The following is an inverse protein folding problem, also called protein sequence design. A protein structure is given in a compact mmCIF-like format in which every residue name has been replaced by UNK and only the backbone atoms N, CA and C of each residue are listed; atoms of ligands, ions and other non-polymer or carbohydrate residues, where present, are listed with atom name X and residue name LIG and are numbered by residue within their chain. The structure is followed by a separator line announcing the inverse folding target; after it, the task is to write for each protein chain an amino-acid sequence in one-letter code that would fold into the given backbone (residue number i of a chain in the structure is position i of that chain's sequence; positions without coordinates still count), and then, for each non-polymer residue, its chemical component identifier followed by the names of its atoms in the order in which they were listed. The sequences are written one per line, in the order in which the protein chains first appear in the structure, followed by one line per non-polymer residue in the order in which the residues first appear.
data_IF_910267530576
#
_entry.id   IF_910267530576
#
_cell.length_a   1.000
_cell.length_b   1.000
_cell.length_c   1.000
_cell.angle_alpha   90.00
_cell.angle_beta   90.00
_cell.angle_gamma   90.00
#
_symmetry.space_group_name_H-M   'P 1'
#
loop_
_entity.id
_entity.type
_entity.pdbx_description
1 polymer ?
#
# COMPACT_ATOMS: atom_id res chain seq x y z
N UNK A 1 0.35 -20.39 6.48
CA UNK A 1 1.72 -21.59 5.89
C UNK A 1 1.68 -22.30 7.04
N UNK A 2 1.68 -22.33 8.22
CA UNK A 2 2.13 -23.32 9.16
C UNK A 2 1.23 -23.89 9.77
N UNK A 3 -0.08 -23.64 9.72
CA UNK A 3 -1.41 -24.86 9.65
C UNK A 3 -1.73 -25.68 9.11
N UNK A 4 -1.20 -25.20 7.71
CA UNK A 4 -1.40 -26.25 6.47
C UNK A 4 -0.42 -27.30 6.61
N UNK A 5 0.49 -26.86 6.79
CA UNK A 5 1.37 -28.19 6.82
C UNK A 5 1.17 -28.98 7.99
N UNK A 6 0.67 -28.36 9.10
CA UNK A 6 0.31 -29.06 10.39
C UNK A 6 -0.72 -30.36 10.29
N UNK A 7 -1.90 -29.56 9.50
CA UNK A 7 -2.39 -30.63 8.77
C UNK A 7 -2.40 -31.44 7.81
N UNK A 8 -1.66 -31.12 7.10
CA UNK A 8 -1.13 -32.37 6.13
C UNK A 8 -0.06 -32.86 6.78
N UNK A 9 0.82 -33.30 7.50
CA UNK A 9 1.08 -33.29 8.71
C UNK A 9 0.25 -35.04 9.19
N UNK A 10 -0.70 -34.32 9.76
CA UNK A 10 -1.45 -35.23 10.22
C UNK A 10 -2.13 -35.95 9.32
N UNK A 11 -2.59 -35.36 8.39
CA UNK A 11 -3.74 -36.36 7.66
C UNK A 11 -2.18 -37.39 6.62
N UNK A 12 -0.80 -37.08 6.20
CA UNK A 12 -0.19 -38.07 6.05
C UNK A 12 0.33 -39.20 7.08
N UNK A 13 0.38 -38.68 8.43
CA UNK A 13 0.68 -39.58 9.39
C UNK A 13 -0.56 -40.47 9.62
N UNK A 14 -1.51 -40.07 10.15
CA UNK A 14 -3.06 -41.29 9.63
C UNK A 14 -2.85 -41.60 8.82
N UNK A 15 -2.91 -41.58 7.17
CA UNK A 15 -3.03 -42.70 6.29
C UNK A 15 -1.99 -43.67 5.85
N UNK A 16 -0.75 -42.69 6.33
CA UNK A 16 0.67 -43.92 6.90
C UNK A 16 0.38 -44.56 7.47
N UNK A 17 -0.36 -44.69 8.74
CA UNK A 17 -0.73 -45.71 9.92
C UNK A 17 -1.49 -46.73 9.10
N UNK A 18 -2.22 -46.37 8.46
CA UNK A 18 -3.57 -46.94 8.26
C UNK A 18 -3.57 -48.04 6.69
N UNK A 19 -2.67 -47.38 5.76
CA UNK A 19 -2.38 -47.73 4.59
C UNK A 19 -1.06 -48.51 4.31
N UNK A 20 -0.93 -49.50 3.92
CA UNK A 20 0.28 -50.12 3.56
C UNK A 20 0.66 -49.20 1.81
N UNK A 21 -0.70 -48.84 0.96
CA UNK A 21 0.12 -48.62 -0.36
C UNK A 21 0.31 -47.12 0.03
N UNK A 22 -0.48 -45.78 1.21
CA UNK A 22 -0.06 -44.82 1.47
C UNK A 22 1.42 -44.36 1.43
N UNK A 23 2.25 -45.34 1.67
CA UNK A 23 3.58 -45.24 2.26
C UNK A 23 4.33 -44.38 1.74
N UNK A 24 4.49 -44.53 0.20
CA UNK A 24 4.77 -43.63 -0.31
C UNK A 24 4.87 -41.76 -0.57
N UNK A 25 3.59 -41.72 -0.17
CA UNK A 25 2.97 -40.26 0.41
C UNK A 25 3.96 -39.75 1.73
N UNK A 26 3.52 -40.67 2.45
CA UNK A 26 4.05 -40.53 3.76
C UNK A 26 5.49 -40.45 4.18
N UNK A 27 6.09 -41.24 3.37
CA UNK A 27 7.85 -41.23 3.30
C UNK A 27 8.38 -39.87 2.27
N UNK A 28 7.67 -39.14 1.39
CA UNK A 28 7.46 -38.02 0.35
C UNK A 28 7.45 -36.99 0.91
N UNK A 29 6.24 -37.25 1.59
CA UNK A 29 5.06 -35.64 2.27
C UNK A 29 5.50 -35.01 3.42
N UNK A 30 5.70 -36.41 4.57
CA UNK A 30 5.87 -35.98 5.94
C UNK A 30 7.27 -35.46 6.23
N UNK A 31 8.16 -35.66 5.64
CA UNK A 31 9.29 -34.90 5.86
C UNK A 31 9.95 -33.65 5.33
N UNK A 32 9.15 -32.98 4.75
CA UNK A 32 9.10 -32.30 3.58
C UNK A 32 8.08 -31.08 4.37
N UNK A 33 6.58 -31.48 4.75
CA UNK A 33 5.94 -30.80 5.55
C UNK A 33 6.18 -30.42 7.00
N UNK A 34 7.09 -31.14 7.55
CA UNK A 34 7.89 -31.27 8.94
C UNK A 34 9.09 -30.05 8.97
N UNK A 35 9.68 -30.73 8.08
CA UNK A 35 11.01 -29.54 7.38
C UNK A 35 10.52 -28.06 7.15
N UNK A 36 9.04 -27.46 6.47
CA UNK A 36 8.80 -26.15 6.39
C UNK A 36 8.10 -25.96 7.72
N UNK A 37 7.57 -27.08 8.40
CA UNK A 37 6.76 -26.63 9.81
C UNK A 37 7.72 -25.64 10.63
N UNK A 38 8.91 -26.74 10.53
CA UNK A 38 9.98 -26.27 11.58
C UNK A 38 10.96 -24.81 10.72
N UNK A 39 10.65 -25.36 9.54
CA UNK A 39 11.26 -23.10 9.21
C UNK A 39 11.01 -22.37 9.57
N UNK A 40 9.37 -22.55 9.66
CA UNK A 40 8.37 -21.47 9.78
C UNK A 40 7.63 -21.50 11.07
N UNK A 41 7.89 -22.14 11.93
CA UNK A 41 8.17 -22.26 13.27
C UNK A 41 9.15 -21.55 14.31
N UNK A 42 10.45 -21.35 14.05
CA UNK A 42 11.23 -21.13 14.39
C UNK A 42 11.66 -19.75 14.33
N UNK A 43 11.84 -18.73 14.84
CA UNK A 43 12.84 -17.09 14.66
C UNK A 43 13.70 -16.97 14.37
N UNK A 44 13.68 -17.13 12.97
CA UNK A 44 14.74 -17.34 11.70
C UNK A 44 14.96 -15.82 11.27
N UNK A 45 15.95 -15.30 11.01
CA UNK A 45 16.16 -13.87 9.88
C UNK A 45 17.03 -14.53 9.21
N UNK A 46 16.90 -14.47 7.73
CA UNK A 46 17.99 -15.16 6.76
C UNK A 46 17.60 -14.17 5.27
N UNK A 47 18.60 -13.45 5.04
CA UNK A 47 18.65 -12.51 3.87
C UNK A 47 17.84 -10.84 4.50
N UNK A 48 16.94 -10.85 3.46
CA UNK A 48 16.03 -9.96 3.75
C UNK A 48 14.46 -10.55 4.26
N UNK A 49 14.88 -11.60 4.63
CA UNK A 49 13.41 -12.67 4.75
C UNK A 49 13.67 -12.95 6.13
N UNK A 50 12.31 -13.19 6.78
CA UNK A 50 11.80 -13.32 8.01
C UNK A 50 10.64 -14.64 7.76
N UNK A 51 10.87 -15.53 9.03
CA UNK A 51 10.04 -16.50 9.09
C UNK A 51 8.90 -15.96 9.46
N UNK A 52 7.44 -16.94 9.48
CA UNK A 52 6.42 -16.51 9.93
C UNK A 52 6.77 -16.45 11.78
N UNK A 53 7.25 -17.43 12.57
CA UNK A 53 7.36 -17.10 13.86
C UNK A 53 8.65 -15.82 14.31
N UNK A 54 9.44 -15.53 13.61
CA UNK A 54 10.16 -13.76 13.72
C UNK A 54 9.23 -13.15 13.34
N UNK A 55 8.14 -12.85 12.04
CA UNK A 55 7.45 -11.54 11.76
C UNK A 55 6.25 -11.55 13.55
N UNK A 56 5.76 -13.13 13.98
CA UNK A 56 4.81 -13.04 15.09
C UNK A 56 5.10 -12.82 16.32
N UNK A 57 6.59 -12.49 16.58
CA UNK A 57 7.80 -12.18 17.22
C UNK A 57 8.15 -10.57 17.96
N UNK A 58 7.67 -10.36 16.73
CA UNK A 58 7.73 -8.85 16.04
C UNK A 58 6.77 -8.03 16.63
N UNK A 59 6.13 -8.60 15.96
CA UNK A 59 4.39 -8.45 16.52
C UNK A 59 4.20 -8.13 17.97
N UNK A 60 4.50 -9.39 18.85
CA UNK A 60 3.81 -9.53 20.37
C UNK A 60 5.34 -8.38 21.13
N UNK A 61 6.47 -8.35 20.88
CA UNK A 61 7.30 -7.26 20.82
C UNK A 61 7.07 -5.80 20.32
N UNK A 62 6.07 -5.88 19.56
CA UNK A 62 5.60 -4.34 18.93
C UNK A 62 7.14 -3.55 18.44
N UNK A 63 7.86 -4.04 17.52
CA UNK A 63 9.11 -4.03 16.84
C UNK A 63 8.52 -3.33 15.46
N UNK A 64 9.27 -2.36 15.33
CA UNK A 64 8.91 -0.77 14.47
C UNK A 64 8.08 -1.50 13.63
N UNK A 65 9.39 -2.34 12.84
CA UNK A 65 8.62 -2.48 11.25
C UNK A 65 6.91 -3.25 11.45
N UNK A 66 6.92 -4.39 12.02
CA UNK A 66 5.94 -5.32 12.40
C UNK A 66 5.00 -4.80 12.75
N UNK A 67 4.93 -3.46 14.38
CA UNK A 67 4.14 -2.51 14.39
C UNK A 67 3.61 -1.48 13.40
N UNK A 68 4.07 -0.61 12.33
CA UNK A 68 4.08 -0.57 11.36
C UNK A 68 2.79 -1.23 9.91
N UNK A 69 3.21 -2.80 10.38
CA UNK A 69 2.47 -3.57 9.08
C UNK A 69 1.22 -3.98 9.77
N UNK A 70 1.07 -4.19 11.01
CA UNK A 70 -0.18 -4.56 11.45
C UNK A 70 -1.09 -3.19 11.97
N UNK A 71 -0.60 -1.51 11.80
CA UNK A 71 -1.40 -0.49 11.58
C UNK A 71 -1.61 -0.29 10.71
N UNK A 72 -0.83 -0.50 9.15
CA UNK A 72 -1.31 -0.60 7.93
C UNK A 72 -2.37 -1.38 7.86
N UNK A 73 -2.52 -2.26 8.38
CA UNK A 73 -3.21 -3.77 7.91
C UNK A 73 -4.71 -3.34 8.49
N UNK A 74 -4.38 -2.45 9.66
CA UNK A 74 -6.08 -1.95 10.73
C UNK A 74 -6.44 -0.82 9.66
N UNK A 75 -5.52 0.08 9.08
CA UNK A 75 -5.68 1.24 8.11
C UNK A 75 -6.78 0.34 7.07
N UNK A 76 -5.84 -0.47 6.56
CA UNK A 76 -6.93 -0.51 5.43
C UNK A 76 -8.36 -1.17 5.21
N UNK A 77 -8.10 -2.20 7.07
CA UNK A 77 -10.06 -2.94 7.12
C UNK A 77 -10.51 -1.66 7.46
N UNK A 78 -9.83 -0.79 8.17
CA UNK A 78 -11.36 0.48 8.29
C UNK A 78 -11.39 1.11 6.88
N UNK A 79 -10.94 1.21 5.84
CA UNK A 79 -11.30 1.58 4.50
C UNK A 79 -12.25 0.69 3.99
N UNK A 80 -11.82 -0.47 4.21
CA UNK A 80 -12.40 -1.53 3.39
C UNK A 80 -14.09 -1.68 4.11
N UNK A 81 -14.25 -1.12 5.26
CA UNK A 81 -15.71 -1.06 6.08
C UNK A 81 -15.79 0.61 5.42
N UNK A 82 -15.39 1.30 4.59
CA UNK A 82 -16.17 2.77 4.18
C UNK A 82 -15.60 3.86 4.84
N UNK A 83 -14.78 3.79 5.81
CA UNK A 83 -14.08 4.72 6.21
C UNK A 83 -13.02 5.51 5.51
N UNK A 84 -13.02 6.89 5.22
CA UNK A 84 -11.77 7.62 4.87
C UNK A 84 -10.56 7.77 5.10
N UNK A 85 -9.64 8.09 4.89
CA UNK A 85 -7.70 8.10 5.24
C UNK A 85 -8.12 9.19 6.50
N UNK A 86 -9.12 10.33 6.81
CA UNK A 86 -9.11 11.04 7.53
C UNK A 86 -9.90 10.55 8.65
N UNK A 87 -10.65 9.59 8.50
CA UNK A 87 -11.65 8.99 9.51
C UNK A 87 -10.57 8.35 10.27
N UNK A 88 -10.26 7.78 10.10
CA UNK A 88 -9.53 6.45 10.73
C UNK A 88 -8.48 7.23 11.57
N UNK A 89 -8.73 6.38 13.48
CA UNK A 89 -7.90 6.58 14.41
C UNK A 89 -5.97 7.20 14.30
N UNK A 90 -5.95 8.77 14.53
CA UNK A 90 -4.41 8.85 14.19
C UNK A 90 -3.40 8.53 14.65
N UNK A 91 -3.77 7.41 15.46
CA UNK A 91 -3.02 6.53 16.17
C UNK A 91 -2.39 5.88 15.36
N UNK A 92 -2.75 4.90 14.58
CA UNK A 92 -2.24 4.41 13.01
C UNK A 92 -1.02 5.18 12.07
N UNK A 93 -1.46 6.22 12.52
CA UNK A 93 -0.46 6.58 11.30
C UNK A 93 0.94 7.56 11.92
N UNK A 94 0.59 7.94 13.51
CA UNK A 94 1.50 8.56 14.07
C UNK A 94 1.80 8.09 15.52
N UNK A 95 1.79 7.02 16.32
CA UNK A 95 2.27 6.20 17.35
C UNK A 95 2.83 5.13 16.88
N UNK A 96 3.79 5.36 16.32
CA UNK A 96 4.98 4.43 15.09
C UNK A 96 6.50 5.12 15.55
N UNK A 97 7.28 4.05 15.85
CA UNK A 97 8.74 4.71 15.90
C UNK A 97 9.49 4.97 14.76
N UNK A 98 10.40 5.66 14.57
CA UNK A 98 10.83 6.05 13.26
C UNK A 98 11.68 4.77 12.67
N UNK A 99 10.80 4.41 11.47
CA UNK A 99 11.93 3.06 10.75
C UNK A 99 12.79 3.76 9.71
N UNK A 100 14.05 2.69 9.57
CA UNK A 100 15.27 3.23 8.78
C UNK A 100 14.43 3.77 7.48
N UNK A 101 15.12 4.30 6.51
CA UNK A 101 14.45 4.67 4.96
C UNK A 101 14.59 3.48 4.13
N UNK A 102 15.44 2.21 4.35
CA UNK A 102 15.26 0.76 3.50
C UNK A 102 14.86 0.10 4.16
N UNK A 103 13.52 0.40 5.09
CA UNK A 103 12.58 -0.53 5.61
C UNK A 103 11.75 -0.30 4.56
N UNK A 104 10.29 -1.38 4.24
CA UNK A 104 9.70 -1.37 3.23
C UNK A 104 8.63 -0.73 3.64
N UNK A 105 8.17 -1.18 5.30
CA UNK A 105 7.18 -0.47 5.67
C UNK A 105 7.58 1.22 6.21
N UNK A 106 8.63 1.72 6.02
CA UNK A 106 8.49 3.14 6.17
C UNK A 106 8.25 4.02 4.80
N UNK A 107 8.39 3.32 3.40
CA UNK A 107 7.62 4.09 2.70
C UNK A 107 5.99 4.01 2.41
N UNK A 108 5.79 2.76 3.06
CA UNK A 108 3.90 2.23 2.88
C UNK A 108 3.09 3.74 4.28
N UNK A 109 4.11 3.51 5.49
CA UNK A 109 3.73 4.58 6.24
C UNK A 109 3.81 5.94 5.96
N UNK A 110 4.72 6.50 4.96
CA UNK A 110 4.84 7.70 4.43
C UNK A 110 3.58 7.81 3.32
N UNK A 111 3.35 6.98 2.22
CA UNK A 111 2.28 7.39 1.96
C UNK A 111 1.06 7.29 2.61
N UNK A 112 0.70 6.17 3.76
CA UNK A 112 -0.52 6.40 4.33
C UNK A 112 -1.08 8.24 4.95
N UNK A 113 -0.33 8.46 5.63
CA UNK A 113 0.25 10.06 6.31
C UNK A 113 0.16 11.17 5.05
N UNK A 114 0.74 10.92 3.71
CA UNK A 114 0.76 11.49 2.48
C UNK A 114 -0.68 11.47 2.49
N UNK A 115 -1.67 10.25 2.42
CA UNK A 115 -3.33 10.01 2.05
C UNK A 115 -4.12 10.60 3.05
N UNK A 116 -3.80 10.96 4.62
CA UNK A 116 -4.10 10.96 5.76
C UNK A 116 -4.22 13.25 5.47
N UNK A 117 -3.14 13.66 5.59
CA UNK A 117 -2.79 14.58 5.56
C UNK A 117 -3.38 15.54 3.69
N UNK A 118 -3.41 14.91 3.10
CA UNK A 118 -4.13 15.44 1.84
C UNK A 118 -5.78 15.77 1.66
N UNK A 119 -6.30 14.58 2.42
CA UNK A 119 -7.39 14.22 2.99
C UNK A 119 -7.62 15.17 3.70
N UNK A 120 -7.10 15.71 5.09
CA UNK A 120 -7.48 16.83 5.95
C UNK A 120 -7.36 18.18 5.28
N UNK A 121 -6.40 18.28 4.02
CA UNK A 121 -6.02 19.69 3.22
C UNK A 121 -5.10 20.40 4.06
N UNK A 122 -4.12 19.35 5.17
CA UNK A 122 -2.83 20.05 5.45
C UNK A 122 -1.52 19.55 4.56
N UNK A 123 -1.53 20.39 3.33
CA UNK A 123 -1.01 20.04 2.15
C UNK A 123 0.71 20.57 2.45
N UNK A 124 1.12 21.47 3.89
CA UNK A 124 2.38 21.25 4.07
C UNK A 124 2.83 19.64 4.56
N UNK A 125 2.25 19.25 5.66
CA UNK A 125 2.43 17.78 6.07
C UNK A 125 2.86 16.70 4.27
N UNK A 126 1.45 16.78 3.83
CA UNK A 126 1.18 16.06 2.56
C UNK A 126 2.14 16.16 1.66
N UNK A 127 3.11 17.58 1.59
CA UNK A 127 3.65 17.40 0.65
C UNK A 127 5.47 16.88 1.06
N UNK A 128 5.72 17.10 2.62
CA UNK A 128 6.65 16.95 3.26
C UNK A 128 7.16 14.88 3.25
N UNK A 129 6.04 14.35 3.35
CA UNK A 129 5.50 13.13 3.39
C UNK A 129 5.55 12.59 1.77
N UNK A 130 5.67 13.30 0.55
CA UNK A 130 6.10 12.98 -0.34
C UNK A 130 7.28 13.29 -1.16
N UNK A 131 7.84 14.12 -0.55
CA UNK A 131 9.23 14.57 -0.71
C UNK A 131 10.15 13.40 0.15
N UNK A 132 9.83 12.70 0.89
CA UNK A 132 10.83 12.13 1.71
C UNK A 132 10.44 10.77 1.02
N UNK A 133 9.04 10.39 0.54
CA UNK A 133 9.13 9.47 -0.72
C UNK A 133 9.98 9.30 -1.45
N UNK A 134 10.15 10.75 -2.17
CA UNK A 134 10.62 10.68 -3.63
C UNK A 134 11.88 10.53 -3.43
N UNK A 135 12.51 11.21 -2.20
CA UNK A 135 14.01 10.73 -2.21
C UNK A 135 14.75 9.43 -1.54
N UNK A 136 13.68 8.88 -1.08
CA UNK A 136 13.68 6.98 -0.92
C UNK A 136 13.93 6.37 -2.42
N UNK A 137 13.39 6.93 -3.37
CA UNK A 137 13.19 6.30 -4.62
C UNK A 137 14.09 4.94 -5.20
N UNK A 138 15.39 5.00 -4.52
CA UNK A 138 16.16 4.23 -4.69
C UNK A 138 15.71 2.77 -4.21
N UNK A 139 15.12 2.73 -3.23
CA UNK A 139 14.68 1.52 -2.08
C UNK A 139 13.07 1.39 -2.68
N UNK A 140 12.37 2.08 -3.71
CA UNK A 140 10.83 1.71 -4.35
C UNK A 140 10.57 1.14 -5.47
N UNK A 141 9.87 0.02 -5.84
CA UNK A 141 9.82 -0.91 -6.77
C UNK A 141 9.01 0.32 -7.74
N UNK A 142 9.67 0.25 -8.91
CA UNK A 142 9.00 1.04 -10.28
C UNK A 142 7.92 1.44 -10.03
N UNK A 143 6.70 0.44 -9.72
CA UNK A 143 5.88 1.30 -10.06
C UNK A 143 4.79 1.86 -9.05
N UNK A 144 5.96 1.47 -7.75
CA UNK A 144 6.02 2.96 -6.38
C UNK A 144 6.00 3.93 -6.65
N UNK A 145 7.30 4.11 -7.97
CA UNK A 145 7.93 5.52 -7.85
C UNK A 145 7.13 6.08 -8.73
N UNK A 146 6.42 5.66 -9.53
CA UNK A 146 5.64 6.00 -10.21
C UNK A 146 4.51 6.95 -10.11
N UNK A 147 3.86 5.89 -8.96
CA UNK A 147 3.20 6.41 -8.22
C UNK A 147 2.91 7.60 -7.65
N UNK A 148 4.37 7.56 -6.58
CA UNK A 148 4.68 8.87 -6.28
C UNK A 148 5.27 10.04 -6.97
N UNK A 149 5.67 9.66 -8.17
CA UNK A 149 5.65 11.27 -8.99
C UNK A 149 4.50 11.35 -9.66
N UNK A 150 3.48 10.64 -9.64
CA UNK A 150 2.14 10.95 -10.11
C UNK A 150 1.54 11.73 -8.94
N UNK A 151 1.18 11.55 -7.90
CA UNK A 151 0.90 12.46 -6.84
C UNK A 151 2.13 13.90 -6.49
N UNK A 152 3.01 13.88 -7.21
CA UNK A 152 4.06 14.86 -7.21
C UNK A 152 2.82 15.88 -8.35
N UNK A 153 2.71 15.37 -9.08
CA UNK A 153 1.96 16.40 -10.12
C UNK A 153 1.29 16.74 -9.59
N UNK A 154 0.08 15.81 -8.83
CA UNK A 154 -1.04 16.66 -8.16
C UNK A 154 -1.19 17.57 -7.47
N UNK A 155 0.43 17.57 -6.67
CA UNK A 155 0.71 18.68 -5.35
C UNK A 155 1.30 19.81 -6.41
N UNK A 156 1.81 19.47 -6.88
CA UNK A 156 2.49 20.90 -8.29
C UNK A 156 1.71 21.21 -8.68
N UNK A 157 0.36 20.72 -9.10
CA UNK A 157 -0.65 21.39 -10.21
C UNK A 157 -1.09 22.08 -8.99
N UNK A 158 -1.80 21.45 -7.49
CA UNK A 158 -2.48 22.46 -6.73
C UNK A 158 -1.69 23.67 -6.15
N UNK A 159 -0.82 23.37 -6.30
CA UNK A 159 0.17 24.71 -5.64
C UNK A 159 0.84 25.63 -7.02
N UNK A 160 0.34 25.26 -8.40
CA UNK A 160 0.59 25.96 -9.46
C UNK A 160 1.74 25.96 -10.24
N UNK A 161 2.82 25.36 -9.88
CA UNK A 161 4.13 25.38 -9.54
C UNK A 161 3.73 23.92 -11.55
N UNK A 162 3.59 24.84 -11.92
CA UNK A 162 3.78 24.06 -13.83
C UNK A 162 5.45 23.63 -14.20
N UNK A 163 6.03 24.05 -13.97
CA UNK A 163 7.56 23.65 -13.90
C UNK A 163 7.97 22.37 -13.53
N UNK A 164 7.84 21.92 -11.95
CA UNK A 164 7.79 20.98 -11.41
C UNK A 164 6.42 20.00 -11.85
N UNK A 165 5.18 20.15 -12.04
CA UNK A 165 4.26 19.28 -12.52
C UNK A 165 4.69 18.63 -13.44
N UNK A 166 5.13 19.53 -14.50
CA UNK A 166 6.03 18.71 -15.79
C UNK A 166 7.08 17.69 -15.67
N UNK A 167 7.95 18.33 -15.69
CA UNK A 167 9.03 17.73 -14.14
C UNK A 167 8.90 15.97 -14.19
N UNK A 168 7.57 16.02 -12.81
CA UNK A 168 7.37 15.01 -12.24
C UNK A 168 6.43 14.10 -13.53
N UNK A 169 5.51 14.67 -14.17
CA UNK A 169 5.04 14.09 -15.58
C UNK A 169 6.14 13.41 -16.31
N UNK A 170 7.13 13.81 -16.54
CA UNK A 170 7.64 12.65 -17.39
C UNK A 170 8.05 11.43 -16.88
N UNK A 171 8.18 11.64 -15.56
CA UNK A 171 8.91 10.33 -14.56
C UNK A 171 7.82 9.46 -14.64
N UNK A 172 6.35 9.82 -14.34
CA UNK A 172 5.24 8.75 -14.95
C UNK A 172 3.89 8.89 -15.77
N UNK A 173 4.94 8.90 -16.76
CA UNK A 173 3.64 9.25 -18.13
C UNK A 173 2.87 7.80 -18.18
N UNK A 174 3.78 6.90 -18.31
CA UNK A 174 2.83 5.30 -18.36
C UNK A 174 2.03 5.13 -17.13
N UNK A 175 2.45 5.80 -15.46
CA UNK A 175 0.82 5.98 -14.87
C UNK A 175 -0.41 6.52 -14.81
N UNK A 176 0.37 7.94 -15.40
CA UNK A 176 -0.83 8.73 -15.87
C UNK A 176 -1.94 8.37 -17.23
N UNK A 177 -1.45 7.54 -17.45
CA UNK A 177 -2.25 7.13 -18.99
C UNK A 177 -2.74 5.87 -18.55
N UNK A 178 -3.39 5.03 -17.55
CA UNK A 178 -4.26 4.39 -16.64
C UNK A 178 -5.31 5.11 -16.98
N UNK A 179 -6.51 3.88 -16.97
CA UNK A 179 -7.47 4.21 -16.87
C UNK A 179 -8.17 3.84 -15.24
N UNK A 180 -7.84 4.99 -14.48
CA UNK A 180 -7.92 4.87 -13.06
C UNK A 180 -8.81 6.53 -12.41
N UNK A 181 -9.17 5.74 -11.38
CA UNK A 181 -9.71 7.66 -10.88
C UNK A 181 -8.56 8.72 -10.21
N UNK A 182 -7.51 7.89 -9.48
CA UNK A 182 -6.33 8.70 -9.35
C UNK A 182 -5.90 9.36 -10.67
N UNK A 183 -5.32 8.26 -11.62
CA UNK A 183 -4.65 8.87 -12.99
C UNK A 183 -5.41 10.02 -13.22
N UNK A 184 -6.62 10.31 -13.62
CA UNK A 184 -7.70 10.82 -13.82
C UNK A 184 -7.74 11.75 -13.15
N UNK A 185 -7.84 12.14 -11.72
CA UNK A 185 -7.91 13.11 -10.95
C UNK A 185 -6.69 13.94 -10.92
N UNK A 186 -5.53 13.19 -11.60
CA UNK A 186 -4.72 13.87 -11.38
C UNK A 186 -4.17 14.96 -12.70
N UNK A 187 -4.51 14.19 -13.67
CA UNK A 187 -4.52 14.45 -15.08
C UNK A 187 -5.18 15.83 -14.88
N UNK A 188 -6.77 15.66 -14.33
CA UNK A 188 -7.54 16.85 -14.02
C UNK A 188 -7.35 17.78 -13.35
N UNK A 189 -6.61 18.24 -12.05
CA UNK A 189 -5.77 19.01 -11.40
C UNK A 189 -4.82 19.38 -12.31
N UNK A 190 -3.95 18.71 -12.85
CA UNK A 190 -3.06 19.84 -14.30
C UNK A 190 -3.72 20.37 -14.87
N UNK A 191 -4.42 19.97 -15.74
CA UNK A 191 -5.58 20.84 -17.04
C UNK A 191 -6.15 21.70 -16.09
N UNK A 192 -6.76 22.11 -14.64
CA UNK A 192 -7.05 22.93 -13.59
C UNK A 192 -5.98 23.80 -13.95
N UNK A 193 -4.86 23.26 -13.15
CA UNK A 193 -3.61 24.37 -13.32
C UNK A 193 -3.58 25.31 -14.62
N UNK A 194 -3.37 24.61 -15.78
CA UNK A 194 -3.19 25.20 -17.07
C UNK A 194 -4.46 26.11 -17.78
N UNK A 195 -5.73 26.26 -16.96
CA UNK A 195 -6.80 27.37 -17.37
C UNK A 195 -7.76 25.75 -18.54
N UNK A 196 -7.25 24.67 -18.45
CA UNK A 196 -7.78 24.32 -19.40
C UNK A 196 -9.50 23.24 -18.86
N UNK A 197 -10.50 24.23 -18.53
CA UNK A 197 -11.54 24.27 -18.24
C UNK A 197 -12.09 22.65 -18.21
N UNK A 198 -12.37 22.67 -19.81
CA UNK A 198 -13.48 21.46 -20.43
C UNK A 198 -12.52 20.23 -20.48
N UNK A 199 -10.96 20.22 -20.76
CA UNK A 199 -10.40 19.46 -20.39
C UNK A 199 -10.92 18.49 -19.44
N UNK A 200 -10.38 19.17 -18.21
CA UNK A 200 -10.74 18.92 -16.92
C UNK A 200 -12.07 18.71 -16.41
N UNK A 201 -13.13 19.23 -16.73
CA UNK A 201 -14.47 18.70 -16.53
C UNK A 201 -14.32 17.08 -17.11
N UNK A 202 -14.16 16.82 -18.62
CA UNK A 202 -14.19 15.72 -19.47
C UNK A 202 -13.11 14.72 -18.42
N UNK A 203 -12.13 14.95 -17.70
CA UNK A 203 -11.45 13.65 -16.90
C UNK A 203 -11.63 13.61 -15.68
N UNK A 204 -12.34 14.87 -15.00
CA UNK A 204 -13.25 14.89 -13.77
C UNK A 204 -14.45 13.30 -13.62
N UNK A 205 -15.14 13.18 -15.09
CA UNK A 205 -16.41 12.75 -15.16
C UNK A 205 -15.45 11.20 -15.53
N UNK A 206 -14.55 11.09 -16.18
CA UNK A 206 -13.68 10.03 -16.21
C UNK A 206 -13.51 9.01 -14.97
N UNK A 207 -12.68 9.97 -14.09
CA UNK A 207 -12.22 9.75 -13.19
C UNK A 207 -13.74 8.97 -11.86
N UNK A 208 -15.04 10.05 -11.93
CA UNK A 208 -16.00 9.75 -11.66
C UNK A 208 -16.60 8.08 -11.95
N UNK A 209 -16.29 8.20 -13.41
CA UNK A 209 -17.01 6.37 -13.98
C UNK A 209 -16.27 5.23 -13.45
N UNK A 210 -14.43 5.67 -12.94
CA UNK A 210 -13.41 5.15 -12.83
C UNK A 210 -13.91 4.27 -11.40
N UNK A 211 -14.15 5.01 -10.41
CA UNK A 211 -14.93 4.77 -9.16
C UNK A 211 -15.71 3.97 -8.93
N UNK A 212 -16.84 3.55 -10.31
CA UNK A 212 -17.59 2.07 -10.12
C UNK A 212 -16.50 0.56 -10.08
N UNK A 213 -15.73 0.53 -10.33
CA UNK A 213 -14.64 -0.65 -10.41
C UNK A 213 -13.71 -0.07 -9.39
N UNK A 214 -13.51 0.80 -8.67
CA UNK A 214 -12.76 0.41 -7.53
C UNK A 214 -13.63 -0.52 -6.19
N UNK A 215 -12.79 -1.57 -5.70
CA UNK A 215 -13.57 -2.39 -4.77
C UNK A 215 -13.69 -2.14 -3.42
N UNK A 216 -12.36 -0.70 -3.02
CA UNK A 216 -12.47 -0.35 -1.51
C UNK A 216 -13.19 1.03 -1.15
N UNK A 217 -14.57 0.74 -0.56
CA UNK A 217 -15.70 2.29 -0.27
C UNK A 217 -14.70 3.25 0.20
N UNK A 218 -13.75 2.71 0.96
CA UNK A 218 -12.88 4.11 2.02
C UNK A 218 -12.20 5.03 0.47
N UNK A 219 -11.30 4.07 -0.45
CA UNK A 219 -10.40 4.89 -1.29
C UNK A 219 -12.02 5.38 -2.35
N UNK A 220 -12.99 5.26 -2.38
CA UNK A 220 -13.63 5.70 -3.35
C UNK A 220 -13.88 7.15 -2.54
N UNK A 221 -14.50 7.22 -1.34
CA UNK A 221 -14.79 8.31 -0.82
C UNK A 221 -13.84 9.23 -0.95
N UNK A 222 -12.52 9.00 -0.41
CA UNK A 222 -11.08 9.36 -0.33
C UNK A 222 -11.00 10.29 -1.98
N UNK A 223 -10.83 9.66 -3.08
CA UNK A 223 -10.96 10.05 -4.43
C UNK A 223 -12.21 10.80 -4.61
N UNK A 224 -13.18 10.39 -4.34
CA UNK A 224 -14.11 11.59 -4.44
C UNK A 224 -14.16 13.05 -3.71
N UNK A 225 -13.58 12.99 -2.61
CA UNK A 225 -13.35 14.58 -1.87
C UNK A 225 -12.07 14.97 -2.54
N UNK A 226 -11.47 14.26 -3.14
CA UNK A 226 -10.32 15.02 -3.76
C UNK A 226 -10.91 15.41 -4.96
N UNK A 227 -11.67 14.92 -5.89
CA UNK A 227 -12.19 15.09 -6.60
C UNK A 227 -13.00 16.60 -6.74
N UNK A 228 -13.98 16.81 -5.43
CA UNK A 228 -14.94 18.00 -5.11
C UNK A 228 -13.99 19.19 -5.24
N UNK A 229 -12.78 19.11 -4.55
CA UNK A 229 -12.10 20.01 -4.58
C UNK A 229 -11.81 20.74 -5.51
N UNK A 230 -11.52 20.28 -6.83
CA UNK A 230 -10.87 20.54 -7.89
C UNK A 230 -11.98 21.90 -8.74
N UNK A 231 -13.28 22.09 -8.10
CA UNK A 231 -14.13 22.58 -8.63
C UNK A 231 -14.43 23.54 -7.58
N UNK A 232 -13.36 24.13 -6.49
CA UNK A 232 -13.30 25.16 -5.72
C UNK A 232 -12.36 25.80 -5.92
N UNK A 233 -11.22 25.58 -7.04
CA UNK A 233 -9.75 25.94 -7.24
C UNK A 233 -10.09 26.80 -8.95
#
# INVERSE_FOLDING_TARGET
GGVYFLIVLLVALLTGLFSKNASFLFWGGVPYAAYLLLLNALPFVYGEGKTDAAVLKGIVKEAGAEKAMVYAMEIYGELSEGKSFSEIDEKYYFDLPQLPEDEPMYAMTLDLRYRYYVEKGDMKNAADCLNRLAASAQYLPQAQFDEVAAELVYMHSLNKDTERAEESGKLCKEYLGKDTAQAKRILAAYCAMLGKTEEMKALKTQAENCLSREDTEGIKKFEKILLSRLCEA
#
